data_IF_030807856199
#
_entry.id   IF_030807856199
#
_cell.length_a   1.000
_cell.length_b   1.000
_cell.length_c   1.000
_cell.angle_alpha   90.00
_cell.angle_beta   90.00
_cell.angle_gamma   90.00
#
_symmetry.space_group_name_H-M   'P 1'
#
loop_
_entity.id
_entity.type
_entity.pdbx_description
1 polymer ?
#
# COMPACT_ATOMS: atom_id res chain seq x y z
N UNK A 1 -1.90 1.63 24.82
CA UNK A 1 -2.59 0.79 24.74
C UNK A 1 -2.57 0.29 23.18
N UNK A 2 -2.27 -1.35 22.46
CA UNK A 2 -2.07 -1.72 21.28
C UNK A 2 -3.07 -2.70 21.00
N UNK A 3 -3.83 -2.87 20.13
CA UNK A 3 -4.63 -3.83 19.31
C UNK A 3 -4.33 -4.22 17.74
N UNK A 4 -3.98 -5.45 18.12
CA UNK A 4 -3.80 -6.23 16.73
C UNK A 4 -5.11 -7.32 15.91
N UNK A 5 -5.22 -6.66 15.10
CA UNK A 5 -6.79 -7.61 14.36
C UNK A 5 -5.53 -8.91 14.21
N UNK A 6 -4.87 -9.43 13.72
CA UNK A 6 -3.69 -10.54 13.44
C UNK A 6 -4.26 -11.32 12.09
N UNK A 7 -4.81 -10.60 10.88
CA UNK A 7 -4.84 -10.81 10.09
C UNK A 7 -6.56 -11.14 9.97
N UNK A 8 -7.24 -10.63 11.14
CA UNK A 8 -8.98 -11.14 11.00
C UNK A 8 -9.42 -9.54 11.10
N UNK A 9 -9.74 -9.05 9.83
CA UNK A 9 -10.31 -7.88 9.63
C UNK A 9 -11.84 -7.98 10.45
N UNK A 10 -12.55 -9.38 10.95
CA UNK A 10 -14.17 -8.98 11.59
C UNK A 10 -13.46 -8.59 12.70
N UNK A 11 -12.62 -8.78 13.17
CA UNK A 11 -11.97 -8.38 14.94
C UNK A 11 -11.99 -7.10 15.50
N UNK A 12 -11.86 -6.13 14.21
CA UNK A 12 -11.65 -4.73 13.92
C UNK A 12 -12.68 -3.76 14.93
N UNK A 13 -14.06 -3.80 14.84
CA UNK A 13 -14.95 -3.13 15.72
C UNK A 13 -15.17 -3.09 16.59
N UNK A 14 -14.86 -4.75 17.22
CA UNK A 14 -14.58 -4.99 18.75
C UNK A 14 -13.47 -4.22 19.84
N UNK A 15 -12.10 -4.38 18.94
CA UNK A 15 -10.75 -3.89 19.05
C UNK A 15 -10.83 -2.28 19.24
N UNK A 16 -11.88 -1.71 18.06
CA UNK A 16 -12.38 -0.61 18.50
C UNK A 16 -12.84 -0.30 19.41
N UNK A 17 -14.06 -1.08 20.05
CA UNK A 17 -14.66 -0.25 21.20
C UNK A 17 -14.27 -0.97 22.14
N UNK A 18 -13.49 -1.82 22.78
CA UNK A 18 -12.32 -2.10 23.42
C UNK A 18 -11.72 -0.68 23.97
N UNK A 19 -11.12 -0.25 22.78
CA UNK A 19 -10.02 1.34 23.35
C UNK A 19 -10.83 2.40 23.43
N UNK A 20 -12.30 1.86 23.39
CA UNK A 20 -13.17 3.25 23.33
C UNK A 20 -13.29 3.44 25.00
N UNK A 21 -14.12 2.12 25.41
CA UNK A 21 -14.22 0.98 26.92
C UNK A 21 -13.16 1.82 27.45
N UNK A 22 -11.68 1.91 26.82
CA UNK A 22 -10.75 2.22 28.35
C UNK A 22 -10.89 3.80 28.15
N UNK A 23 -11.11 4.47 27.93
CA UNK A 23 -11.12 5.74 27.54
C UNK A 23 -10.04 6.59 27.34
N UNK A 24 -9.54 6.12 26.25
CA UNK A 24 -7.93 6.51 25.69
C UNK A 24 -8.46 7.91 24.99
N UNK A 25 -7.27 8.73 25.17
CA UNK A 25 -7.13 9.96 25.42
C UNK A 25 -7.10 10.36 23.48
N UNK A 26 -6.22 9.02 22.70
CA UNK A 26 -6.31 9.63 21.06
C UNK A 26 -6.35 7.97 20.91
N UNK A 27 -7.09 7.66 19.54
CA UNK A 27 -6.50 6.88 18.92
C UNK A 27 -5.60 6.57 17.75
N UNK A 28 -4.43 5.98 17.88
CA UNK A 28 -3.64 6.13 16.12
C UNK A 28 -4.60 5.26 15.61
N UNK A 29 -4.19 5.01 13.84
CA UNK A 29 -4.37 3.94 13.04
C UNK A 29 -3.76 3.95 12.17
N UNK A 30 -3.26 3.17 11.58
CA UNK A 30 -2.44 3.59 9.99
C UNK A 30 -2.85 2.19 9.16
N UNK A 31 -4.40 1.49 9.24
CA UNK A 31 -4.81 1.14 7.88
C UNK A 31 -6.19 1.26 8.00
N UNK A 32 -6.76 1.28 6.52
CA UNK A 32 -7.92 1.73 5.93
C UNK A 32 -9.08 1.26 6.82
N UNK A 33 -9.17 -0.31 7.42
CA UNK A 33 -10.44 -0.59 7.72
C UNK A 33 -9.96 -0.61 9.09
N UNK A 34 -9.04 -0.09 10.37
CA UNK A 34 -9.00 0.23 11.27
C UNK A 34 -9.60 1.88 11.56
N UNK A 35 -8.85 2.42 11.01
CA UNK A 35 -9.10 3.65 10.57
C UNK A 35 -10.85 3.98 10.40
N UNK A 36 -11.67 3.28 9.56
CA UNK A 36 -13.12 2.92 9.64
C UNK A 36 -13.93 2.30 10.84
N UNK A 37 -13.46 1.45 11.54
CA UNK A 37 -13.45 0.62 12.93
C UNK A 37 -13.25 1.83 13.67
N UNK A 38 -12.42 2.60 13.74
CA UNK A 38 -12.30 3.68 14.94
C UNK A 38 -13.11 4.78 14.57
N UNK A 39 -13.53 5.22 13.59
CA UNK A 39 -14.63 6.48 12.94
C UNK A 39 -15.90 5.88 13.52
N UNK A 40 -16.24 4.55 13.42
CA UNK A 40 -17.70 3.95 14.03
C UNK A 40 -17.83 4.40 15.10
N UNK A 41 -16.58 3.39 16.07
CA UNK A 41 -16.63 3.39 17.20
C UNK A 41 -16.58 4.61 18.05
N UNK A 42 -16.62 5.56 17.86
CA UNK A 42 -16.24 6.85 18.51
C UNK A 42 -16.37 8.36 17.54
N UNK A 43 -17.04 9.17 17.89
CA UNK A 43 -17.00 10.61 17.46
C UNK A 43 -16.79 11.34 18.34
N UNK A 44 -16.30 11.59 19.79
CA UNK A 44 -15.63 12.29 20.50
C UNK A 44 -14.30 11.61 20.52
N UNK A 45 -13.35 10.79 21.08
CA UNK A 45 -12.29 10.76 20.67
C UNK A 45 -11.66 10.73 19.58
N UNK A 46 -10.34 11.69 19.54
CA UNK A 46 -9.41 12.02 18.36
C UNK A 46 -8.65 11.13 17.66
N UNK A 47 -8.98 11.01 16.50
CA UNK A 47 -9.00 9.67 16.08
C UNK A 47 -7.72 10.03 14.76
N UNK A 48 -6.24 10.40 15.22
CA UNK A 48 -4.79 10.19 14.38
C UNK A 48 -4.95 9.57 13.15
N UNK A 49 -4.91 9.63 12.10
CA UNK A 49 -4.80 8.23 11.12
C UNK A 49 -2.97 8.62 10.54
N UNK A 50 -2.57 7.60 9.93
CA UNK A 50 -1.70 7.36 8.85
C UNK A 50 -1.82 6.45 7.86
N UNK A 51 -2.05 7.35 6.70
CA UNK A 51 -2.39 6.53 5.63
C UNK A 51 -2.07 6.72 3.77
N UNK A 52 -2.22 5.44 3.37
CA UNK A 52 -1.28 5.56 2.18
C UNK A 52 -2.82 5.59 0.68
N UNK A 53 -3.96 5.99 1.23
CA UNK A 53 -5.09 6.22 0.89
C UNK A 53 -5.53 7.85 0.34
N UNK A 54 -6.38 7.79 -0.23
CA UNK A 54 -6.99 9.16 -0.03
C UNK A 54 -8.16 9.46 0.83
N UNK A 55 -7.93 9.81 1.80
CA UNK A 55 -8.82 9.80 2.71
C UNK A 55 -9.87 10.90 2.63
N UNK A 56 -9.97 11.76 1.68
CA UNK A 56 -11.09 12.26 0.79
C UNK A 56 -11.98 11.85 0.17
N UNK A 57 -11.64 10.85 -0.76
CA UNK A 57 -11.85 10.14 -2.13
C UNK A 57 -12.04 8.75 -1.21
N UNK A 58 -12.30 8.25 0.07
CA UNK A 58 -12.65 7.06 0.48
C UNK A 58 -13.76 7.39 1.50
N UNK A 59 -14.14 8.59 1.97
CA UNK A 59 -15.18 9.39 2.57
C UNK A 59 -14.44 8.91 4.48
N UNK A 60 -13.51 9.58 4.90
CA UNK A 60 -13.31 9.13 5.98
C UNK A 60 -13.10 10.61 6.40
N UNK A 61 -12.39 11.39 5.36
CA UNK A 61 -12.76 13.20 5.71
C UNK A 61 -13.17 14.05 4.93
N UNK A 62 -13.67 15.04 4.81
CA UNK A 62 -14.65 16.35 3.90
C UNK A 62 -13.70 16.64 3.40
N UNK A 63 -12.29 17.10 3.60
CA UNK A 63 -10.99 17.70 2.93
C UNK A 63 -9.54 17.83 3.69
N UNK A 64 -8.61 17.77 3.18
CA UNK A 64 -7.21 18.21 3.53
C UNK A 64 -7.04 19.03 4.38
N UNK A 65 -7.16 20.20 3.94
CA UNK A 65 -7.84 21.39 4.81
C UNK A 65 -8.67 21.38 6.21
N UNK A 66 -9.67 20.98 5.82
CA UNK A 66 -10.95 20.92 6.95
C UNK A 66 -11.22 19.35 6.64
N UNK A 67 -11.17 18.70 7.89
CA UNK A 67 -11.32 17.15 8.00
C UNK A 67 -12.31 17.04 8.40
N UNK A 68 -12.90 17.61 8.82
CA UNK A 68 -14.23 17.91 10.12
C UNK A 68 -13.93 16.58 11.15
N UNK A 69 -15.38 16.53 12.01
CA UNK A 69 -15.52 15.54 12.80
C UNK A 69 -13.99 15.25 13.90
N UNK A 70 -13.93 14.24 14.25
CA UNK A 70 -12.99 14.23 15.36
C UNK A 70 -11.55 13.18 14.15
N UNK A 71 -11.71 13.03 13.05
CA UNK A 71 -9.86 12.39 12.45
C UNK A 71 -9.42 13.91 11.94
N UNK A 72 -7.56 13.17 12.32
CA UNK A 72 -6.91 14.32 11.62
C UNK A 72 -5.34 13.26 11.37
N UNK A 73 -4.22 13.86 10.85
CA UNK A 73 -3.14 12.94 10.53
C UNK A 73 -2.38 13.05 9.35
N UNK A 74 -2.12 12.43 8.80
CA UNK A 74 -1.08 11.98 8.09
C UNK A 74 -1.21 11.75 6.41
N UNK A 75 -1.42 11.97 5.40
CA UNK A 75 -1.81 11.01 4.27
C UNK A 75 -0.13 10.67 3.72
N UNK A 76 -0.21 10.10 2.79
CA UNK A 76 1.16 9.58 2.04
C UNK A 76 1.01 9.77 0.49
N UNK A 77 -0.23 9.44 0.28
CA UNK A 77 -0.58 9.21 -1.29
C UNK A 77 0.10 8.68 -2.08
N UNK A 78 0.53 7.50 -1.44
CA UNK A 78 2.15 6.40 -2.28
C UNK A 78 1.27 6.51 -3.71
N UNK A 79 0.26 6.00 -4.11
CA UNK A 79 -0.59 5.82 -5.36
C UNK A 79 -0.43 6.58 -5.95
N UNK A 80 -0.16 8.12 -5.83
CA UNK A 80 0.16 8.98 -6.78
C UNK A 80 1.84 8.59 -7.39
N UNK A 81 2.35 8.54 -6.72
CA UNK A 81 3.79 7.64 -7.33
C UNK A 81 4.15 7.00 -8.26
N UNK A 82 3.09 6.09 -8.70
CA UNK A 82 3.18 5.49 -9.41
C UNK A 82 3.78 5.84 -10.81
N UNK A 83 3.16 7.28 -11.51
CA UNK A 83 4.00 7.63 -12.29
C UNK A 83 5.87 7.65 -12.27
N UNK A 84 5.93 8.33 -11.12
CA UNK A 84 7.25 8.33 -10.33
C UNK A 84 8.27 7.42 -10.37
N UNK A 85 7.47 6.45 -10.13
CA UNK A 85 8.56 5.02 -9.92
C UNK A 85 8.77 4.26 -11.43
N UNK A 86 7.56 4.24 -12.21
CA UNK A 86 8.00 3.89 -13.65
C UNK A 86 9.17 4.75 -14.53
N UNK A 87 9.09 6.10 -14.08
CA UNK A 87 9.87 7.08 -15.09
C UNK A 87 11.40 7.13 -14.42
N UNK A 88 11.17 6.53 -12.89
CA UNK A 88 12.86 6.11 -12.47
C UNK A 88 13.13 5.13 -12.88
N UNK A 89 12.06 4.09 -12.71
CA UNK A 89 12.41 2.66 -13.21
C UNK A 89 12.99 2.34 -14.92
N UNK A 90 12.25 3.59 -15.72
CA UNK A 90 12.89 3.39 -17.42
C UNK A 90 14.20 3.95 -17.16
N UNK A 91 14.10 5.52 -16.41
CA UNK A 91 15.11 6.32 -16.29
C UNK A 91 16.58 5.23 -15.98
N UNK A 92 16.48 4.29 -14.88
CA UNK A 92 17.73 3.47 -14.62
C UNK A 92 17.70 2.06 -15.77
N UNK A 93 16.77 1.35 -16.16
CA UNK A 93 16.61 0.75 -17.09
C UNK A 93 16.10 1.64 -18.52
N UNK A 94 16.58 1.61 -19.69
CA UNK A 94 16.07 2.31 -20.52
C UNK A 94 15.52 1.39 -21.45
N UNK A 95 15.51 0.01 -21.59
CA UNK A 95 14.87 -0.45 -22.30
C UNK A 95 13.80 -1.49 -21.65
N UNK A 96 13.14 -1.14 -20.30
CA UNK A 96 11.75 -1.10 -20.24
C UNK A 96 10.71 -0.80 -20.93
N UNK A 97 9.73 -2.10 -21.21
CA UNK A 97 8.68 -1.52 -22.41
C UNK A 97 7.39 -2.09 -22.17
N UNK A 98 7.80 -2.96 -21.18
CA UNK A 98 6.31 -4.03 -20.72
C UNK A 98 6.59 -4.34 -19.36
N UNK A 99 5.67 -3.82 -18.21
CA UNK A 99 5.84 -4.25 -17.33
C UNK A 99 5.19 -5.25 -16.58
N UNK A 100 4.98 -6.36 -15.76
CA UNK A 100 4.12 -6.80 -15.09
C UNK A 100 3.96 -6.14 -13.78
N UNK A 101 2.16 -5.70 -13.35
CA UNK A 101 2.17 -4.98 -11.93
C UNK A 101 1.37 -6.60 -11.28
N UNK A 102 2.27 -6.24 -10.29
CA UNK A 102 2.04 -7.49 -8.95
C UNK A 102 0.87 -7.55 -8.68
N UNK A 103 -0.18 -7.56 -8.06
CA UNK A 103 -1.73 -7.78 -7.72
C UNK A 103 -1.77 -8.76 -7.13
N UNK A 104 -2.70 -8.30 -5.40
CA UNK A 104 -3.45 -9.07 -4.68
C UNK A 104 -5.23 -9.13 -5.33
N UNK A 105 -5.57 -10.29 -6.17
CA UNK A 105 -6.66 -10.81 -6.66
C UNK A 105 -7.82 -10.54 -5.60
N UNK A 106 -7.25 -10.72 -4.71
CA UNK A 106 -8.29 -10.94 -3.13
C UNK A 106 -9.07 -9.53 -2.88
N UNK A 107 -7.84 -8.78 -2.76
CA UNK A 107 -8.32 -7.42 -2.20
C UNK A 107 -9.34 -6.34 -3.38
N UNK A 108 -9.79 -5.43 -2.80
CA UNK A 108 -10.80 -4.54 -3.34
C UNK A 108 -9.82 -3.54 -4.46
N UNK A 109 -9.07 -2.97 -3.77
CA UNK A 109 -8.04 -2.30 -4.89
C UNK A 109 -7.43 -2.49 -5.48
N UNK A 110 -7.31 -3.48 -6.46
CA UNK A 110 -6.67 -4.18 -7.84
C UNK A 110 -6.62 -3.30 -8.51
N UNK A 111 -8.16 -3.47 -8.84
CA UNK A 111 -8.46 -2.71 -10.10
C UNK A 111 -8.16 -0.98 -10.01
N UNK A 112 -7.53 -0.22 -8.64
CA UNK A 112 -7.31 1.10 -8.94
C UNK A 112 -5.82 1.16 -9.13
N UNK A 113 -5.38 0.47 -8.34
CA UNK A 113 -3.99 0.11 -8.18
C UNK A 113 -3.19 0.00 -9.81
N UNK A 114 -4.21 -1.12 -10.45
CA UNK A 114 -3.42 -1.47 -11.63
C UNK A 114 -3.78 -0.10 -12.70
N UNK A 115 -4.99 0.23 -12.43
CA UNK A 115 -5.02 1.16 -13.40
C UNK A 115 -4.38 3.10 -12.84
N UNK A 116 -3.76 2.74 -12.11
CA UNK A 116 -2.94 4.10 -11.93
C UNK A 116 -1.77 3.70 -12.85
N UNK A 117 -0.91 2.86 -12.61
CA UNK A 117 0.09 2.20 -13.29
C UNK A 117 0.29 2.36 -14.59
N UNK A 118 -1.27 2.07 -15.32
CA UNK A 118 -1.76 1.54 -17.11
C UNK A 118 -1.96 3.11 -17.03
N UNK A 119 -2.01 4.05 -16.41
CA UNK A 119 -2.45 5.55 -16.89
C UNK A 119 -1.16 6.55 -16.97
N UNK A 120 -0.20 6.03 -15.67
CA UNK A 120 1.16 6.73 -15.64
C UNK A 120 2.37 5.72 -17.12
N UNK A 121 1.97 4.61 -17.39
CA UNK A 121 2.49 4.07 -18.60
C UNK A 121 2.41 4.10 -19.46
N UNK A 122 1.52 5.13 -20.00
CA UNK A 122 0.95 5.62 -21.62
C UNK A 122 2.26 6.88 -21.73
N UNK A 123 1.89 7.46 -20.77
CA UNK A 123 3.03 8.75 -21.21
C UNK A 123 4.27 7.86 -21.30
N UNK A 124 5.14 7.21 -20.51
CA UNK A 124 6.39 6.42 -20.89
C UNK A 124 6.12 5.41 -22.12
N UNK A 125 5.42 5.18 -22.76
CA UNK A 125 5.12 4.45 -23.64
C UNK A 125 5.91 3.01 -23.45
N UNK A 126 5.13 2.29 -22.03
CA UNK A 126 5.12 1.16 -21.25
C UNK A 126 4.06 0.54 -21.77
N UNK A 127 3.85 -0.55 -22.10
CA UNK A 127 3.22 -1.43 -21.56
C UNK A 127 2.30 -2.27 -20.41
N UNK A 128 1.64 -2.37 -19.57
CA UNK A 128 1.43 -3.17 -18.59
C UNK A 128 0.31 -4.13 -18.86
N UNK A 129 0.70 -5.12 -17.76
CA UNK A 129 0.40 -6.51 -17.60
C UNK A 129 -0.14 -6.67 -15.92
N UNK A 130 -0.90 -6.56 -16.04
CA UNK A 130 -1.71 -7.29 -14.37
C UNK A 130 -1.04 -8.90 -14.47
N UNK A 131 -0.29 -9.06 -13.49
CA UNK A 131 -0.26 -10.55 -13.13
C UNK A 131 -0.33 -10.36 -11.86
N UNK A 132 -1.72 -11.78 -11.55
CA UNK A 132 -2.50 -11.64 -10.27
C UNK A 132 -2.12 -12.97 -9.98
N UNK A 133 -2.35 -12.37 -8.21
CA UNK A 133 -1.95 -14.14 -7.25
C UNK A 133 -3.18 -13.58 -6.45
N UNK A 134 -3.94 -14.74 -5.49
CA UNK A 134 -4.56 -14.72 -4.73
C UNK A 134 -4.28 -15.23 -3.28
N UNK A 135 -4.74 -14.07 -2.11
CA UNK A 135 -4.63 -14.98 -0.54
C UNK A 135 -5.17 -15.83 -0.36
N UNK A 136 -5.87 -16.73 0.32
CA UNK A 136 -4.41 -17.32 0.93
C UNK A 136 -3.49 -17.64 0.43
N UNK A 137 -3.67 -18.41 -0.60
CA UNK A 137 -2.46 -19.13 -1.09
C UNK A 137 -1.80 -18.49 -2.68
N UNK A 138 -1.35 -17.70 -2.28
CA UNK A 138 -0.80 -16.82 -3.44
C UNK A 138 0.33 -17.71 -4.67
N UNK A 139 0.34 -17.97 -5.53
CA UNK A 139 0.73 -18.91 -6.55
C UNK A 139 2.11 -17.81 -7.79
N UNK A 140 2.79 -17.30 -7.23
CA UNK A 140 3.38 -16.68 -7.56
C UNK A 140 4.09 -17.27 -9.22
N UNK A 141 4.81 -18.46 -9.14
CA UNK A 141 5.28 -19.32 -10.12
C UNK A 141 4.45 -19.09 -11.01
N UNK A 142 3.09 -19.30 -11.27
CA UNK A 142 1.94 -19.07 -12.39
C UNK A 142 2.09 -17.68 -12.89
N UNK A 143 2.08 -16.29 -11.90
CA UNK A 143 2.44 -15.15 -12.11
C UNK A 143 3.55 -14.81 -12.97
N UNK A 144 4.84 -15.43 -12.66
CA UNK A 144 5.97 -15.18 -13.04
C UNK A 144 5.97 -16.04 -14.49
N UNK A 145 5.41 -17.25 -14.44
CA UNK A 145 5.08 -17.71 -16.04
C UNK A 145 4.30 -16.88 -16.99
N UNK A 146 3.34 -15.92 -16.26
CA UNK A 146 2.26 -15.26 -17.02
C UNK A 146 3.36 -14.05 -17.56
N UNK A 147 4.14 -13.70 -16.68
CA UNK A 147 5.34 -12.77 -17.27
C UNK A 147 5.85 -13.02 -18.11
N UNK A 148 6.77 -14.23 -18.19
CA UNK A 148 7.22 -14.80 -18.88
C UNK A 148 6.48 -14.81 -20.70
N UNK A 149 5.04 -15.51 -20.29
CA UNK A 149 4.33 -15.46 -21.80
C UNK A 149 3.97 -14.31 -22.14
N UNK A 150 3.88 -13.74 -21.46
CA UNK A 150 3.65 -11.91 -21.76
C UNK A 150 4.92 -11.34 -22.06
N UNK A 151 6.26 -11.60 -22.51
CA UNK A 151 7.49 -11.27 -22.29
C UNK A 151 7.16 -9.76 -21.73
N UNK A 152 7.27 -10.00 -20.67
CA UNK A 152 7.59 -8.73 -19.58
C UNK A 152 9.04 -8.48 -19.01
N UNK A 153 9.61 -7.52 -19.10
CA UNK A 153 10.77 -7.08 -19.14
C UNK A 153 11.25 -6.25 -18.03
N UNK A 154 9.88 -5.89 -17.05
CA UNK A 154 10.37 -5.57 -15.55
C UNK A 154 8.95 -5.92 -14.55
N UNK A 155 9.26 -5.81 -13.51
CA UNK A 155 8.11 -5.95 -12.64
C UNK A 155 8.07 -4.52 -11.48
N UNK A 156 7.14 -5.16 -11.39
CA UNK A 156 6.27 -3.78 -10.07
C UNK A 156 5.21 -4.69 -9.09
N UNK A 157 5.89 -4.63 -7.80
CA UNK A 157 4.77 -5.20 -6.97
C UNK A 157 4.22 -3.91 -6.39
N UNK A 158 2.83 -3.74 -6.04
CA UNK A 158 2.59 -2.84 -5.63
C UNK A 158 2.46 -3.10 -3.56
N UNK A 159 1.83 -2.22 -3.24
CA UNK A 159 2.02 -2.51 -1.57
C UNK A 159 0.94 -3.21 -1.21
N UNK A 160 1.37 -4.14 0.07
CA UNK A 160 0.43 -5.05 0.77
C UNK A 160 0.96 -6.20 1.45
N UNK A 161 0.34 -6.64 2.84
CA UNK A 161 0.90 -7.31 3.15
C UNK A 161 1.37 -8.81 2.72
N UNK A 162 0.32 -9.00 1.75
CA UNK A 162 0.43 -10.38 1.19
C UNK A 162 1.91 -10.18 0.06
N UNK A 163 2.74 -8.95 -0.52
CA UNK A 163 3.87 -8.70 -0.62
C UNK A 163 4.76 -9.07 0.40
N UNK A 164 4.35 -8.30 1.04
CA UNK A 164 5.05 -8.24 2.22
C UNK A 164 5.59 -9.35 3.13
N UNK A 165 4.85 -10.33 3.22
CA UNK A 165 5.35 -11.54 3.86
C UNK A 165 5.92 -12.63 3.05
N UNK A 166 5.96 -12.09 1.66
CA UNK A 166 6.47 -13.07 0.57
C UNK A 166 7.16 -12.69 -0.22
N UNK A 167 8.20 -11.11 0.33
CA UNK A 167 9.37 -10.24 -0.50
C UNK A 167 10.36 -10.86 -0.98
N UNK A 168 11.05 -11.83 0.04
CA UNK A 168 11.78 -12.74 -0.56
C UNK A 168 11.82 -13.89 -1.53
N UNK A 169 10.48 -14.82 -1.37
CA UNK A 169 10.33 -15.07 -2.57
C UNK A 169 10.03 -14.24 -3.94
N UNK A 170 9.53 -13.37 -3.70
CA UNK A 170 8.93 -12.58 -4.92
C UNK A 170 10.58 -12.05 -5.81
N UNK A 171 11.61 -12.11 -4.83
CA UNK A 171 13.01 -11.05 -5.21
C UNK A 171 13.40 -12.50 -5.37
N UNK A 172 13.59 -13.74 -5.05
CA UNK A 172 13.94 -15.08 -5.62
C UNK A 172 13.30 -15.22 -7.09
N UNK A 173 12.49 -15.42 -7.39
CA UNK A 173 11.22 -14.99 -8.60
C UNK A 173 11.93 -14.08 -9.32
N UNK A 174 11.72 -13.03 -9.06
CA UNK A 174 12.57 -11.82 -9.98
C UNK A 174 14.06 -12.14 -10.55
N UNK A 175 14.63 -12.62 -9.81
CA UNK A 175 16.21 -12.90 -10.31
C UNK A 175 16.64 -14.03 -11.04
N UNK A 176 15.62 -15.18 -10.75
CA UNK A 176 15.65 -16.27 -11.37
C UNK A 176 14.86 -15.77 -12.60
N UNK A 177 13.98 -15.36 -13.20
CA UNK A 177 13.42 -14.91 -14.33
C UNK A 177 13.95 -13.67 -15.35
N UNK A 178 15.45 -13.11 -14.49
CA UNK A 178 16.13 -11.81 -15.04
C UNK A 178 15.24 -10.95 -14.82
N UNK A 179 13.73 -10.25 -14.40
CA UNK A 179 13.22 -9.45 -14.13
C UNK A 179 13.46 -8.36 -12.92
N UNK A 180 14.18 -7.08 -14.02
CA UNK A 180 14.74 -5.90 -12.65
C UNK A 180 13.27 -5.65 -12.06
N UNK A 181 13.04 -5.44 -10.70
CA UNK A 181 11.85 -4.91 -10.02
C UNK A 181 11.86 -4.03 -9.51
N UNK A 182 11.22 -3.06 -9.18
CA UNK A 182 10.31 -1.90 -8.67
C UNK A 182 9.73 -1.99 -7.69
N UNK A 183 9.59 -1.87 -6.30
CA UNK A 183 8.71 -2.09 -5.51
C UNK A 183 8.22 -0.64 -4.18
N UNK A 184 6.64 -0.45 -4.17
CA UNK A 184 5.69 0.37 -3.24
C UNK A 184 6.51 0.26 -1.81
N UNK A 185 7.39 -0.79 -1.41
CA UNK A 185 8.12 -1.00 -0.26
C UNK A 185 9.35 -1.23 -0.03
N UNK A 186 10.27 -0.68 1.35
CA UNK A 186 11.37 -0.36 1.34
C UNK A 186 11.74 -1.99 1.52
N UNK A 187 10.88 -2.57 2.45
CA UNK A 187 11.26 -4.20 2.99
C UNK A 187 11.58 -5.29 1.93
N UNK A 188 10.72 -4.98 0.59
CA UNK A 188 11.06 -6.21 -0.38
C UNK A 188 12.61 -5.62 -1.35
N UNK A 189 13.28 -4.60 -0.75
CA UNK A 189 14.68 -4.65 -1.35
C UNK A 189 15.27 -4.57 -0.08
N UNK A 190 15.22 -5.11 1.05
CA UNK A 190 15.89 -5.58 2.01
C UNK A 190 15.56 -7.22 1.63
N UNK A 191 14.58 -7.64 1.43
CA UNK A 191 14.64 -8.76 1.13
C UNK A 191 14.91 -9.30 -0.61
N UNK A 192 15.96 -8.59 -1.40
CA UNK A 192 16.83 -8.44 -2.08
C UNK A 192 15.93 -8.56 -3.57
N UNK A 193 15.08 -7.11 -3.55
CA UNK A 193 14.64 -6.47 -4.71
C UNK A 193 15.48 -5.31 -5.11
N UNK A 194 14.90 -4.87 -6.55
CA UNK A 194 16.75 -4.22 -6.85
C UNK A 194 15.64 -2.24 -6.14
N UNK A 195 14.87 -2.13 -6.27
CA UNK A 195 14.61 -0.48 -5.98
C UNK A 195 13.22 -0.88 -5.69
N UNK A 196 13.29 0.72 -4.82
CA UNK A 196 11.82 1.11 -4.44
C UNK A 196 12.16 2.43 -4.33
N UNK A 197 10.76 3.21 -4.54
CA UNK A 197 10.63 4.28 -4.40
C UNK A 197 9.16 4.76 -3.31
N UNK A 198 9.03 4.98 -2.33
CA UNK A 198 8.33 5.21 -1.41
C UNK A 198 8.28 6.82 -0.70
N UNK A 199 7.07 6.80 0.18
CA UNK A 199 6.75 7.82 1.07
C UNK A 199 8.08 6.87 2.57
N UNK A 200 8.89 7.63 3.26
CA UNK A 200 9.25 7.44 4.47
C UNK A 200 7.93 6.80 5.59
N UNK A 201 8.06 5.94 5.92
CA UNK A 201 6.90 5.08 7.01
C UNK A 201 7.30 5.95 8.70
N UNK A 202 8.64 5.79 8.92
CA UNK A 202 8.82 6.67 10.20
C UNK A 202 8.95 8.19 10.45
N UNK A 203 8.77 8.56 8.70
CA UNK A 203 8.84 9.73 8.88
C UNK A 203 7.31 10.26 9.30
N UNK A 204 6.11 9.31 8.50
CA UNK A 204 5.03 9.38 8.75
C UNK A 204 4.08 9.54 10.22
N UNK A 205 5.11 8.66 10.80
CA UNK A 205 4.60 8.08 11.94
C UNK A 205 4.71 9.35 13.11
N UNK A 206 6.29 9.86 12.80
CA UNK A 206 7.02 10.90 13.94
C UNK A 206 5.74 12.14 13.42
N UNK A 207 5.48 12.16 12.04
CA UNK A 207 4.49 13.39 12.05
C UNK A 207 3.47 13.41 13.34
N UNK A 208 2.99 12.21 12.61
CA UNK A 208 1.64 11.98 13.60
C UNK A 208 1.70 11.86 14.82
N UNK A 209 2.91 12.01 15.95
CA UNK A 209 3.13 12.31 16.79
C UNK A 209 2.67 13.49 17.02
N UNK A 210 3.42 14.57 16.11
CA UNK A 210 2.87 15.73 16.19
C UNK A 210 1.75 16.39 16.53
N UNK A 211 0.85 15.65 15.62
CA UNK A 211 -0.96 15.79 16.07
C UNK A 211 -0.93 15.10 17.38
N UNK A 212 -0.94 14.46 17.90
CA UNK A 212 -1.15 13.50 19.22
C UNK A 212 -0.79 14.12 20.00
N UNK A 213 0.50 15.26 20.26
CA UNK A 213 1.03 16.12 21.17
C UNK A 213 0.26 17.52 21.00
N UNK A 214 -0.68 17.95 20.23
CA UNK A 214 -1.23 19.28 19.82
C UNK A 214 -2.73 18.84 20.32
N UNK A 215 -3.71 17.88 20.71
CA UNK A 215 -4.37 16.99 21.24
C UNK A 215 -4.77 17.33 22.94
#
# INVERSE_FOLDING_TARGET
EYRYAEGKLERLPGLAAELVQLKVDVIVSGTAPGIRAAKEATKTIPIVIVTTEDPVATGLIESLAHPGGNITGVTRLTRDLSGKRLELFKEAIPKISRVGVLVDASGQTVATAFQEYTTAARALKIQVQSLEVQNPNPDFESAFQAAAKGRVNALVTVSGALFLDNAKRIAELAIKNRLPSMHENIENVEAGGLMSYTANDADSYKRAAVFVDKI
#
